data_IF_136585190434
#
_entry.id   IF_136585190434
#
_cell.length_a   1.000
_cell.length_b   1.000
_cell.length_c   1.000
_cell.angle_alpha   90.00
_cell.angle_beta   90.00
_cell.angle_gamma   90.00
#
_symmetry.space_group_name_H-M   'P 1'
#
loop_
_entity.id
_entity.type
_entity.pdbx_description
1 polymer ?
#
# COMPACT_ATOMS: atom_id res chain seq x y z
N UNK A 1 -42.82 42.96 23.86
CA UNK A 1 -41.54 42.78 23.46
C UNK A 1 -42.00 43.39 21.92
N UNK A 2 -41.60 44.14 21.26
CA UNK A 2 -41.99 44.43 19.66
C UNK A 2 -41.59 43.14 18.78
N UNK A 3 -42.82 43.22 17.62
CA UNK A 3 -42.49 42.21 16.73
C UNK A 3 -40.73 42.32 15.79
N UNK A 4 -40.78 43.83 15.87
CA UNK A 4 -39.21 44.16 15.15
C UNK A 4 -38.29 43.11 16.26
N UNK A 5 -38.01 43.50 17.42
CA UNK A 5 -37.24 42.37 18.35
C UNK A 5 -37.45 41.17 17.68
N UNK A 6 -38.27 40.69 17.84
CA UNK A 6 -38.34 38.91 17.36
C UNK A 6 -37.82 38.67 16.36
N UNK A 7 -37.87 39.49 14.87
CA UNK A 7 -37.65 39.25 13.40
C UNK A 7 -36.13 39.53 13.64
N UNK A 8 -35.42 40.27 14.29
CA UNK A 8 -34.17 40.42 14.18
C UNK A 8 -33.37 39.57 15.17
N UNK A 9 -33.97 38.70 15.99
CA UNK A 9 -33.73 37.87 16.36
C UNK A 9 -33.64 36.48 16.09
N UNK A 10 -34.45 36.38 15.57
CA UNK A 10 -34.57 35.50 14.31
C UNK A 10 -33.36 35.42 13.28
N UNK A 11 -33.10 36.37 12.52
CA UNK A 11 -32.35 36.83 11.21
C UNK A 11 -31.22 36.55 12.12
N UNK A 12 -30.25 37.36 13.18
CA UNK A 12 -29.44 37.14 13.73
C UNK A 12 -28.88 35.43 13.61
N UNK A 13 -29.81 35.07 14.23
CA UNK A 13 -29.98 33.37 14.89
C UNK A 13 -29.61 33.01 13.15
N UNK A 14 -30.88 32.98 12.81
CA UNK A 14 -30.41 32.20 11.28
C UNK A 14 -28.92 32.61 10.59
N UNK A 15 -28.30 33.92 10.68
CA UNK A 15 -27.06 33.97 9.87
C UNK A 15 -26.33 33.26 10.99
N UNK A 16 -26.30 33.16 11.76
CA UNK A 16 -24.94 32.44 13.10
C UNK A 16 -25.37 31.02 12.57
N UNK A 17 -26.43 30.46 12.94
CA UNK A 17 -26.71 29.22 12.53
C UNK A 17 -25.75 28.48 10.88
N UNK A 18 -25.78 29.46 10.34
CA UNK A 18 -25.20 29.01 8.74
C UNK A 18 -24.06 29.63 8.39
N UNK A 19 -23.14 30.38 9.33
CA UNK A 19 -21.75 30.19 9.17
C UNK A 19 -21.08 29.22 10.11
N UNK A 20 -22.16 29.33 11.08
CA UNK A 20 -21.46 28.05 12.23
C UNK A 20 -21.66 26.18 11.34
N UNK A 21 -22.53 26.10 10.32
CA UNK A 21 -22.81 25.26 9.66
C UNK A 21 -21.40 25.12 8.61
N UNK A 22 -21.72 26.36 7.99
CA UNK A 22 -20.20 26.36 6.87
C UNK A 22 -18.83 26.27 7.58
N UNK A 23 -18.56 26.57 9.26
CA UNK A 23 -17.61 26.32 9.35
C UNK A 23 -17.54 24.69 10.02
N UNK A 24 -18.43 24.41 10.26
CA UNK A 24 -18.06 23.21 10.47
C UNK A 24 -18.19 22.01 9.49
N UNK A 25 -18.89 22.28 8.13
CA UNK A 25 -18.50 22.05 6.62
C UNK A 25 -17.46 21.58 6.23
N UNK A 26 -16.58 23.02 5.84
CA UNK A 26 -14.88 22.97 6.09
C UNK A 26 -14.25 22.39 7.03
N UNK A 27 -14.34 22.15 8.26
CA UNK A 27 -13.68 21.27 8.83
C UNK A 27 -14.07 19.86 8.71
N UNK A 28 -14.71 19.33 8.37
CA UNK A 28 -15.33 18.04 8.02
C UNK A 28 -14.95 17.95 7.14
N UNK A 29 -15.41 18.45 6.04
CA UNK A 29 -14.14 18.00 4.36
C UNK A 29 -12.73 18.08 4.64
N UNK A 30 -11.70 19.19 5.36
CA UNK A 30 -10.17 18.94 5.96
C UNK A 30 -10.06 17.62 6.18
N UNK A 31 -11.02 17.46 7.52
CA UNK A 31 -10.90 15.85 8.08
C UNK A 31 -11.53 14.53 7.04
N UNK A 32 -12.38 14.80 5.76
CA UNK A 32 -12.83 13.57 5.21
C UNK A 32 -11.67 13.55 3.97
N UNK A 33 -10.85 14.87 3.27
CA UNK A 33 -9.91 14.77 2.39
C UNK A 33 -8.47 13.96 3.10
N UNK A 34 -8.51 14.18 4.12
CA UNK A 34 -7.51 13.56 5.29
C UNK A 34 -7.27 11.96 5.12
N UNK A 35 -8.46 11.51 5.69
CA UNK A 35 -9.15 10.39 5.96
C UNK A 35 -9.29 9.75 4.42
N UNK A 36 -10.02 9.65 3.70
CA UNK A 36 -9.32 9.41 2.45
C UNK A 36 -8.14 9.41 1.46
N UNK A 37 -7.38 10.09 1.86
CA UNK A 37 -5.81 10.62 1.30
C UNK A 37 -5.02 8.86 2.10
N UNK A 38 -5.46 8.78 3.17
CA UNK A 38 -5.10 7.62 3.99
C UNK A 38 -5.65 6.87 3.56
N UNK A 39 -6.50 6.17 3.34
CA UNK A 39 -7.61 5.35 2.97
C UNK A 39 -6.60 4.92 1.49
N UNK A 40 -6.44 5.97 0.62
CA UNK A 40 -5.61 5.72 -0.47
C UNK A 40 -4.43 5.06 -0.38
N UNK A 41 -3.95 5.51 0.34
CA UNK A 41 -1.85 4.81 0.40
C UNK A 41 -1.94 3.83 0.88
N UNK A 42 -3.42 3.67 1.77
CA UNK A 42 -3.23 2.30 2.46
C UNK A 42 -3.44 1.32 1.69
N UNK A 43 -4.25 1.41 0.83
CA UNK A 43 -5.24 0.70 -0.65
C UNK A 43 -4.07 -0.02 -1.19
N UNK A 44 -3.07 1.44 -1.53
CA UNK A 44 -2.03 1.19 -3.05
C UNK A 44 -0.80 0.34 -2.14
N UNK A 45 -0.51 0.53 -0.36
CA UNK A 45 0.51 -0.67 0.13
C UNK A 45 0.05 -1.63 -0.08
N UNK A 46 -1.31 -2.12 -0.03
CA UNK A 46 -2.06 -3.49 0.44
C UNK A 46 -1.84 -4.20 -1.30
N UNK A 47 -2.03 -3.30 -2.08
CA UNK A 47 -1.69 -3.61 -3.57
C UNK A 47 -0.42 -4.00 -3.83
N UNK A 48 0.56 -3.78 -3.66
CA UNK A 48 1.78 -3.59 -3.42
C UNK A 48 2.46 -4.77 -2.31
N UNK A 49 1.79 -5.12 -1.57
CA UNK A 49 1.72 -6.46 -0.26
C UNK A 49 1.46 -7.62 -1.43
N UNK A 50 0.73 -7.68 -1.71
CA UNK A 50 -0.41 -8.68 -2.89
C UNK A 50 0.97 -8.42 -4.13
N UNK A 51 1.08 -7.92 -5.04
CA UNK A 51 1.86 -7.71 -5.99
C UNK A 51 3.23 -8.95 -5.62
N UNK A 52 3.70 -8.01 -4.69
CA UNK A 52 5.29 -8.82 -4.21
C UNK A 52 4.73 -10.19 -3.87
N UNK A 53 3.58 -10.31 -2.88
CA UNK A 53 3.32 -11.71 -2.55
C UNK A 53 2.85 -12.67 -3.76
N UNK A 54 2.59 -12.52 -4.73
CA UNK A 54 2.16 -13.05 -5.53
C UNK A 54 4.31 -13.64 -6.41
N UNK A 55 4.89 -12.77 -6.08
CA UNK A 55 6.60 -12.98 -7.02
C UNK A 55 6.70 -14.34 -5.47
N UNK A 56 6.18 -14.03 -4.46
CA UNK A 56 7.25 -14.92 -3.21
C UNK A 56 6.26 -16.12 -3.26
N UNK A 57 5.26 -16.85 -3.17
CA UNK A 57 4.39 -17.71 -3.72
C UNK A 57 4.50 -18.35 -4.22
N UNK A 58 4.90 -17.81 -5.82
CA UNK A 58 5.41 -18.65 -6.97
C UNK A 58 6.82 -19.06 -6.68
N UNK A 59 8.03 -18.62 -5.98
CA UNK A 59 9.36 -18.76 -5.62
C UNK A 59 9.06 -19.89 -4.56
N UNK A 60 7.90 -19.98 -3.74
CA UNK A 60 7.86 -20.85 -2.81
C UNK A 60 7.22 -22.03 -2.84
N UNK A 61 6.25 -21.94 -4.17
CA UNK A 61 5.90 -23.10 -4.58
C UNK A 61 6.62 -24.59 -4.94
N UNK A 62 6.00 -25.53 -4.35
CA UNK A 62 6.47 -26.98 -4.33
C UNK A 62 6.79 -27.74 -5.73
N UNK A 63 6.37 -27.43 -6.94
CA UNK A 63 6.19 -27.61 -8.12
C UNK A 63 7.43 -27.52 -9.00
N UNK A 64 7.93 -28.30 -9.93
CA UNK A 64 9.23 -28.05 -10.44
C UNK A 64 9.01 -26.97 -11.16
N UNK A 65 10.48 -26.24 -11.69
CA UNK A 65 10.82 -24.82 -12.08
C UNK A 65 10.11 -25.23 -13.30
N UNK A 66 10.22 -26.32 -14.42
CA UNK A 66 9.49 -25.94 -15.60
C UNK A 66 8.10 -25.99 -15.77
N UNK A 67 7.23 -25.93 -14.53
CA UNK A 67 6.23 -25.89 -14.42
C UNK A 67 6.00 -23.90 -13.85
N UNK A 68 6.61 -23.48 -13.75
CA UNK A 68 6.82 -21.99 -12.82
C UNK A 68 7.27 -21.25 -14.13
N UNK A 69 8.24 -21.75 -14.87
CA UNK A 69 9.22 -21.21 -15.90
C UNK A 69 7.82 -20.16 -16.50
N UNK A 70 7.18 -20.23 -17.01
CA UNK A 70 5.58 -19.24 -17.37
C UNK A 70 5.45 -18.39 -17.03
N UNK A 71 5.01 -18.44 -15.44
CA UNK A 71 4.68 -17.52 -14.63
C UNK A 71 5.76 -16.77 -14.29
N UNK A 72 7.25 -17.37 -14.31
CA UNK A 72 8.30 -16.21 -13.39
C UNK A 72 8.36 -15.44 -14.63
N UNK A 73 8.50 -16.06 -16.07
CA UNK A 73 8.90 -14.88 -17.25
C UNK A 73 7.71 -14.17 -17.11
N UNK A 74 6.32 -14.04 -16.82
CA UNK A 74 5.13 -13.21 -17.17
C UNK A 74 5.81 -12.21 -16.08
N UNK A 75 5.94 -12.46 -15.02
CA UNK A 75 6.22 -11.58 -13.59
C UNK A 75 7.18 -10.88 -13.35
N UNK A 76 8.67 -11.54 -13.90
CA UNK A 76 9.72 -11.00 -13.84
C UNK A 76 9.43 -9.52 -15.08
N UNK A 77 8.89 -9.92 -16.60
CA UNK A 77 8.25 -9.05 -17.41
C UNK A 77 8.00 -7.62 -16.55
N UNK A 78 7.24 -7.36 -15.63
CA UNK A 78 6.16 -6.60 -15.12
C UNK A 78 6.93 -5.94 -14.20
N UNK A 79 7.86 -6.34 -14.10
CA UNK A 79 8.84 -5.89 -12.68
C UNK A 79 8.99 -4.52 -11.94
N UNK A 80 9.34 -4.12 -13.48
CA UNK A 80 10.09 -2.67 -13.34
C UNK A 80 8.95 -1.92 -13.44
N UNK A 81 7.73 -2.53 -14.44
CA UNK A 81 6.66 -1.73 -13.95
C UNK A 81 5.89 -1.20 -12.52
N UNK A 82 5.98 -2.44 -11.47
CA UNK A 82 6.01 -2.94 -10.36
C UNK A 82 6.72 -1.53 -9.81
N UNK A 83 8.02 -1.61 -9.53
CA UNK A 83 8.85 -1.05 -8.79
C UNK A 83 8.54 0.41 -9.14
N UNK A 84 8.56 1.00 -10.38
CA UNK A 84 8.35 2.10 -10.72
C UNK A 84 7.25 2.84 -10.43
N UNK A 85 5.76 2.10 -10.47
CA UNK A 85 4.65 2.63 -9.56
C UNK A 85 4.58 2.85 -8.38
N UNK A 86 5.67 2.45 -7.46
CA UNK A 86 5.67 2.59 -6.17
C UNK A 86 7.33 3.24 -5.30
N UNK A 87 7.47 3.27 -6.73
CA UNK A 87 8.95 4.57 -6.50
C UNK A 87 8.90 5.72 -5.42
N UNK A 88 7.22 6.18 -5.51
CA UNK A 88 6.60 7.24 -4.28
C UNK A 88 6.56 7.07 -3.13
N UNK A 89 7.11 5.55 -2.91
CA UNK A 89 7.42 5.13 -1.35
C UNK A 89 8.59 4.30 -1.22
N UNK A 90 10.19 5.25 -1.08
CA UNK A 90 11.49 4.56 -1.64
C UNK A 90 11.98 3.86 -0.96
N UNK A 91 11.52 3.35 0.52
CA UNK A 91 11.62 2.72 1.51
C UNK A 91 10.97 1.10 1.31
N UNK A 92 9.73 1.76 1.06
CA UNK A 92 8.49 -0.19 0.61
C UNK A 92 9.03 -0.76 -0.50
N UNK A 93 9.66 0.61 -1.37
CA UNK A 93 10.23 -0.24 -3.03
C UNK A 93 11.36 -0.49 -3.15
N UNK A 94 12.43 -0.39 -2.25
CA UNK A 94 13.43 -0.51 -1.70
C UNK A 94 13.76 -2.33 -1.26
N UNK A 95 12.73 -2.67 -0.64
CA UNK A 95 12.06 -3.79 0.24
C UNK A 95 11.75 -5.11 -0.65
N UNK A 96 10.64 -4.19 -2.01
CA UNK A 96 10.14 -4.83 -2.67
C UNK A 96 11.24 -5.69 -3.66
N UNK A 97 11.79 -4.29 -3.64
CA UNK A 97 13.20 -5.03 -4.78
C UNK A 97 13.55 -5.64 -4.69
N UNK A 98 14.70 -6.20 -3.20
CA UNK A 98 15.17 -6.83 -2.52
C UNK A 98 14.51 -8.04 -2.53
N UNK A 99 13.21 -8.20 -2.40
CA UNK A 99 12.28 -9.83 -2.04
C UNK A 99 12.50 -10.33 -3.69
N UNK A 100 11.62 -9.34 -4.43
CA UNK A 100 11.57 -9.23 -6.11
C UNK A 100 13.21 -10.08 -6.91
N UNK A 101 14.07 -9.60 -5.92
CA UNK A 101 15.81 -10.12 -6.52
C UNK A 101 15.65 -11.50 -5.95
N UNK A 102 15.55 -11.84 -4.73
CA UNK A 102 15.90 -12.95 -4.22
C UNK A 102 14.59 -13.92 -4.80
N UNK A 103 13.62 -13.72 -5.28
CA UNK A 103 12.49 -14.43 -5.83
C UNK A 103 13.58 -14.88 -7.53
N UNK A 104 13.93 -14.22 -7.75
CA UNK A 104 14.65 -14.90 -9.50
C UNK A 104 16.36 -15.46 -8.79
N UNK A 105 17.22 -15.28 -7.87
CA UNK A 105 17.86 -16.01 -7.07
C UNK A 105 17.12 -17.29 -7.08
N UNK A 106 16.51 -17.34 -6.29
CA UNK A 106 15.50 -18.81 -6.27
C UNK A 106 14.90 -19.38 -7.81
N UNK A 107 14.48 -18.83 -8.51
CA UNK A 107 14.24 -18.76 -9.93
C UNK A 107 15.78 -19.66 -10.30
N UNK A 108 16.62 -19.40 -10.44
CA UNK A 108 18.00 -19.62 -11.22
C UNK A 108 18.66 -21.08 -10.24
N UNK A 109 18.59 -20.95 -9.12
CA UNK A 109 18.85 -21.99 -8.31
C UNK A 109 18.10 -23.22 -8.49
N UNK A 110 16.88 -22.55 -8.46
CA UNK A 110 15.64 -24.23 -8.67
C UNK A 110 16.27 -24.82 -10.43
N UNK A 111 16.27 -23.90 -11.35
CA UNK A 111 16.80 -24.15 -12.57
C UNK A 111 18.57 -24.90 -12.71
N UNK A 112 19.17 -24.45 -11.79
CA UNK A 112 19.92 -25.33 -11.66
C UNK A 112 20.34 -26.46 -10.65
N UNK A 113 19.71 -26.81 -10.31
CA UNK A 113 19.36 -27.69 -9.38
C UNK A 113 20.25 -27.24 -8.18
N UNK A 114 20.81 -26.10 -7.76
CA UNK A 114 21.77 -25.52 -6.33
C UNK A 114 20.96 -25.00 -5.20
N UNK A 115 21.34 -25.88 -4.32
CA UNK A 115 20.68 -24.58 -2.99
C UNK A 115 19.71 -23.82 -2.71
N UNK A 116 18.60 -24.28 -3.21
CA UNK A 116 17.49 -24.24 -3.55
C UNK A 116 16.85 -23.87 -1.92
N UNK A 117 17.25 -25.27 -0.83
CA UNK A 117 16.63 -25.11 0.42
C UNK A 117 16.99 -23.24 1.15
N UNK A 118 18.08 -23.47 0.98
CA UNK A 118 19.23 -21.86 1.73
C UNK A 118 18.39 -20.82 1.04
N UNK A 119 18.26 -20.86 -0.10
CA UNK A 119 17.83 -19.28 -1.58
C UNK A 119 16.25 -19.26 -0.73
N UNK A 120 15.86 -20.11 -0.28
CA UNK A 120 13.85 -20.10 0.15
C UNK A 120 14.07 -19.22 1.24
N UNK A 121 15.22 -19.93 2.26
CA UNK A 121 15.03 -19.49 3.85
C UNK A 121 15.36 -17.92 3.73
N UNK A 122 16.54 -17.65 2.95
CA UNK A 122 16.87 -16.36 2.92
C UNK A 122 15.44 -15.39 2.25
N UNK A 123 15.16 -15.73 0.91
CA UNK A 123 13.62 -15.01 0.66
C UNK A 123 12.89 -15.01 1.44
N UNK A 124 12.68 -15.97 2.78
CA UNK A 124 11.34 -15.85 3.50
C UNK A 124 11.84 -14.68 4.73
N UNK A 125 12.98 -14.64 4.92
CA UNK A 125 13.60 -13.56 6.18
C UNK A 125 13.70 -12.47 4.89
N UNK A 126 13.45 -12.02 4.00
CA UNK A 126 13.82 -10.97 3.71
C UNK A 126 12.56 -10.52 3.18
N UNK A 127 11.21 -11.35 3.09
CA UNK A 127 9.72 -11.30 2.58
C UNK A 127 9.57 -10.98 4.11
N UNK A 128 9.84 -10.94 5.21
CA UNK A 128 9.48 -10.88 6.12
C UNK A 128 9.39 -9.77 7.00
N UNK A 129 11.03 -9.04 6.60
CA UNK A 129 11.34 -7.55 6.85
C UNK A 129 10.47 -6.38 5.59
N UNK A 130 10.23 -6.83 4.69
CA UNK A 130 9.18 -6.45 3.90
C UNK A 130 7.74 -5.83 4.31
N UNK A 131 7.47 -7.46 5.02
CA UNK A 131 5.91 -6.84 5.62
C UNK A 131 6.12 -5.77 6.73
N UNK A 132 7.15 -6.09 7.91
CA UNK A 132 7.53 -5.47 8.24
C UNK A 132 7.79 -3.76 8.26
N UNK A 133 7.90 -3.79 7.17
CA UNK A 133 8.47 -2.59 6.51
C UNK A 133 7.52 -1.75 6.17
N UNK A 134 6.44 -2.32 5.38
CA UNK A 134 4.77 -2.10 5.01
C UNK A 134 3.98 -1.47 6.21
N UNK A 135 4.03 -2.61 7.32
CA UNK A 135 3.15 -2.23 8.64
C UNK A 135 3.86 -0.81 8.86
N UNK A 136 4.98 -1.13 9.69
CA UNK A 136 5.62 0.34 10.16
C UNK A 136 5.46 1.62 9.31
N UNK A 137 5.49 1.75 7.63
CA UNK A 137 4.44 3.07 7.09
C UNK A 137 3.33 3.10 7.34
N UNK A 138 2.70 2.13 7.37
CA UNK A 138 1.22 1.78 7.24
C UNK A 138 1.24 3.01 8.68
N UNK A 139 1.65 2.65 9.63
CA UNK A 139 1.42 2.93 11.28
C UNK A 139 2.01 4.33 11.11
N UNK A 140 3.11 4.82 10.51
CA UNK A 140 3.25 6.04 10.59
C UNK A 140 2.46 7.04 9.52
N UNK A 141 1.87 6.69 9.29
CA UNK A 141 0.08 7.39 8.44
C UNK A 141 -0.76 7.33 8.96
N UNK A 142 -0.53 5.96 10.00
CA UNK A 142 -2.37 6.30 10.94
C UNK A 142 -2.39 7.11 12.07
#
# INVERSE_FOLDING_TARGET
MSWWQTLVVALTTYTITKIIDSILGIIKEKRDFKKSRREKIFTEIEDLKNEVGRYYETATRWRPFDQKLDIYTEQFSKEFDLIGRYNKYPEIAKFARQVIHHCKLVAQDEKEKANVPESKELLHQKFSEFIIACNKFVDNIA
#
